data_IF_314196505799
#
_entry.id   IF_314196505799
#
_cell.length_a   1.000
_cell.length_b   1.000
_cell.length_c   1.000
_cell.angle_alpha   90.00
_cell.angle_beta   90.00
_cell.angle_gamma   90.00
#
_symmetry.space_group_name_H-M   'P 1'
#
loop_
_entity.id
_entity.type
_entity.pdbx_description
1 polymer ?
#
# COMPACT_ATOMS: atom_id res chain seq x y z
N UNK A 1 -20.00 -5.80 0.25
CA UNK A 1 -18.91 -4.85 0.67
C UNK A 1 -17.70 -5.31 -0.48
N UNK A 2 -17.06 -4.27 -1.34
CA UNK A 2 -16.17 -4.51 -2.27
C UNK A 2 -15.02 -4.78 -1.80
N UNK A 3 -14.02 -5.74 -2.03
CA UNK A 3 -12.69 -5.99 -1.50
C UNK A 3 -12.00 -6.34 -2.73
N UNK A 4 -10.36 -5.64 -2.28
CA UNK A 4 -9.03 -5.57 -3.16
C UNK A 4 -8.51 -7.06 -2.63
N UNK A 5 -7.80 -8.49 -3.30
CA UNK A 5 -7.16 -8.80 -2.98
C UNK A 5 -5.78 -9.07 -3.91
N UNK A 6 -4.93 -9.08 -3.13
CA UNK A 6 -3.41 -9.42 -3.60
C UNK A 6 -2.69 -10.22 -3.12
N UNK A 7 -1.99 -11.18 -3.88
CA UNK A 7 -1.35 -12.53 -3.57
C UNK A 7 0.30 -11.96 -4.16
N UNK A 8 0.91 -12.37 -3.21
CA UNK A 8 2.89 -11.56 -3.07
C UNK A 8 2.96 -13.29 -3.08
N UNK A 9 4.02 -13.72 -4.16
CA UNK A 9 4.63 -15.27 -4.20
C UNK A 9 6.10 -14.79 -4.02
N UNK A 10 6.61 -15.75 -3.19
CA UNK A 10 7.84 -15.77 -3.11
C UNK A 10 8.76 -17.10 -3.52
N UNK A 11 9.82 -16.91 -4.50
CA UNK A 11 10.58 -18.66 -5.14
C UNK A 11 12.10 -17.84 -4.89
N UNK A 12 12.71 -19.37 -4.77
CA UNK A 12 14.03 -19.47 -4.79
C UNK A 12 14.39 -19.37 -6.39
N UNK A 13 15.72 -19.01 -6.79
CA UNK A 13 16.72 -19.33 -7.98
C UNK A 13 15.66 -20.28 -9.24
N UNK A 14 15.61 -21.34 -7.92
CA UNK A 14 15.59 -23.24 -8.51
C UNK A 14 13.95 -23.18 -8.56
N UNK A 15 12.96 -22.56 -8.11
CA UNK A 15 11.71 -22.44 -8.21
C UNK A 15 10.74 -22.85 -6.50
N UNK A 16 11.70 -23.26 -5.86
CA UNK A 16 11.36 -23.68 -4.61
C UNK A 16 10.67 -22.42 -3.69
N UNK A 17 9.32 -22.76 -2.76
CA UNK A 17 9.13 -21.67 -2.13
C UNK A 17 9.44 -21.04 -1.25
N UNK A 18 9.92 -19.74 -0.76
CA UNK A 18 11.00 -19.22 -0.16
C UNK A 18 9.85 -18.96 1.23
N UNK A 19 10.05 -19.67 2.56
CA UNK A 19 9.41 -19.04 3.72
C UNK A 19 9.22 -17.50 3.91
N UNK A 20 8.66 -16.81 3.87
CA UNK A 20 8.96 -15.34 3.98
C UNK A 20 8.03 -14.36 4.75
N UNK A 21 9.06 -13.75 5.27
CA UNK A 21 7.64 -12.80 6.11
C UNK A 21 7.53 -11.50 4.70
N UNK A 22 6.22 -11.24 4.34
CA UNK A 22 5.77 -9.83 3.63
C UNK A 22 5.20 -9.05 3.89
N UNK A 23 5.39 -7.80 3.85
CA UNK A 23 5.36 -6.71 4.42
C UNK A 23 4.68 -6.21 2.96
N UNK A 24 3.47 -5.80 3.65
CA UNK A 24 2.74 -4.90 2.22
C UNK A 24 2.10 -3.38 2.35
N UNK A 25 2.28 -2.74 1.96
CA UNK A 25 2.30 -1.39 1.91
C UNK A 25 1.29 -0.98 0.77
N UNK A 26 -0.08 -0.74 1.02
CA UNK A 26 -1.61 0.03 -0.43
C UNK A 26 -1.36 0.94 0.26
N UNK A 27 -0.88 1.91 -0.49
CA UNK A 27 -1.80 3.54 -0.99
C UNK A 27 -2.54 3.66 -1.87
N UNK A 28 -3.28 5.12 -1.67
CA UNK A 28 -4.08 5.22 -2.90
C UNK A 28 -3.41 6.90 -2.83
N UNK A 29 -2.64 7.22 -3.99
CA UNK A 29 -1.88 8.99 -3.74
C UNK A 29 -3.01 9.49 -4.31
N UNK A 30 -1.80 10.97 -3.45
CA UNK A 30 -2.93 12.33 -4.47
C UNK A 30 -2.46 12.77 -5.47
N UNK A 31 -3.53 13.04 -6.29
CA UNK A 31 -3.48 13.92 -7.39
C UNK A 31 -2.22 15.14 -7.16
N UNK A 32 -1.38 15.28 -7.94
CA UNK A 32 -0.30 16.17 -7.89
C UNK A 32 -0.58 17.53 -7.99
N UNK A 33 -1.74 17.55 -8.77
CA UNK A 33 -1.87 19.02 -9.44
C UNK A 33 -2.92 19.96 -8.43
N UNK A 34 -3.72 18.93 -7.63
CA UNK A 34 -4.94 19.03 -6.25
C UNK A 34 -4.64 19.33 -5.24
N UNK A 35 -2.97 18.69 -4.79
CA UNK A 35 -2.16 18.80 -3.56
C UNK A 35 -1.60 20.12 -3.78
N UNK A 36 -1.10 20.97 -4.88
CA UNK A 36 -0.12 22.16 -4.76
C UNK A 36 -1.40 23.12 -4.47
N UNK A 37 -2.51 23.34 -5.05
CA UNK A 37 -3.73 24.26 -5.08
C UNK A 37 -4.22 24.44 -4.03
N UNK A 38 -4.22 23.38 -2.60
CA UNK A 38 -5.18 23.05 -1.77
C UNK A 38 -3.76 23.19 -0.27
N UNK A 39 -2.82 24.03 -0.68
CA UNK A 39 -2.02 24.05 0.22
C UNK A 39 -1.86 25.82 0.88
N UNK A 40 -2.78 26.73 -0.20
CA UNK A 40 -2.87 27.92 0.14
C UNK A 40 -3.67 28.31 -0.70
N UNK A 41 -5.24 28.57 0.37
CA UNK A 41 -6.45 29.23 -0.22
C UNK A 41 -5.73 30.80 0.75
N UNK A 42 -6.87 31.78 0.19
CA UNK A 42 -7.26 33.38 0.27
C UNK A 42 -7.34 33.55 2.01
N UNK A 43 -8.16 32.16 2.37
CA UNK A 43 -9.27 31.89 3.26
C UNK A 43 -7.89 30.75 4.52
N UNK A 44 -7.17 30.19 4.17
CA UNK A 44 -6.43 29.83 4.91
C UNK A 44 -4.98 29.79 4.20
N UNK A 45 -3.82 31.21 4.74
CA UNK A 45 -2.94 31.55 4.40
C UNK A 45 -1.66 30.39 5.35
N UNK A 46 -2.09 29.57 6.23
CA UNK A 46 -0.99 28.57 6.63
C UNK A 46 -1.31 27.52 6.41
N UNK A 47 -2.16 26.95 5.03
CA UNK A 47 -2.16 25.84 4.54
C UNK A 47 -3.27 24.91 5.45
N UNK A 48 -3.96 24.37 4.40
CA UNK A 48 -4.96 23.40 4.79
C UNK A 48 -4.17 21.67 5.79
N UNK A 49 -4.85 21.47 6.46
CA UNK A 49 -4.22 20.06 7.72
C UNK A 49 -4.00 19.38 6.56
N UNK A 50 -2.76 18.86 6.54
CA UNK A 50 -2.25 17.94 5.77
C UNK A 50 -2.97 16.73 5.35
N UNK A 51 -3.34 16.75 4.06
CA UNK A 51 -3.85 16.29 3.25
C UNK A 51 -3.06 14.63 3.25
N UNK A 52 -3.47 13.61 3.88
CA UNK A 52 -2.69 12.48 3.85
C UNK A 52 -3.12 11.67 3.26
N UNK A 53 -2.36 10.94 1.93
CA UNK A 53 -2.64 9.62 1.51
C UNK A 53 -3.29 8.64 1.95
N UNK A 54 -4.41 7.96 1.82
CA UNK A 54 -5.03 6.54 2.45
C UNK A 54 -4.04 5.64 2.34
N UNK A 55 -3.13 5.55 3.43
CA UNK A 55 -2.49 3.78 2.86
C UNK A 55 -3.07 3.16 4.53
N UNK A 56 -2.85 1.34 3.90
CA UNK A 56 -2.90 0.36 4.86
C UNK A 56 -1.55 -0.57 4.66
N UNK A 57 -1.16 -0.77 5.74
CA UNK A 57 -0.30 -1.94 5.66
C UNK A 57 -0.69 -3.00 6.69
N UNK A 58 -0.07 -4.55 5.77
CA UNK A 58 -0.35 -5.52 6.60
C UNK A 58 0.63 -6.36 6.52
N UNK A 59 0.87 -7.56 6.87
CA UNK A 59 2.50 -7.75 7.57
C UNK A 59 1.79 -9.48 7.21
N UNK A 60 2.17 -10.48 6.73
CA UNK A 60 1.91 -11.85 6.47
C UNK A 60 2.98 -12.80 6.06
N UNK A 61 3.25 -13.69 6.97
CA UNK A 61 3.99 -15.19 6.44
C UNK A 61 3.32 -15.90 5.40
N UNK A 62 4.41 -16.09 4.40
CA UNK A 62 3.85 -16.91 3.40
C UNK A 62 3.15 -18.08 3.47
N UNK A 63 2.17 -18.64 2.83
CA UNK A 63 2.04 -20.10 3.50
C UNK A 63 2.94 -21.00 2.30
N UNK A 64 2.86 -22.72 2.57
CA UNK A 64 3.58 -23.74 2.31
C UNK A 64 3.95 -23.51 0.30
N UNK A 65 3.44 -22.41 0.04
CA UNK A 65 3.53 -22.46 -1.77
C UNK A 65 4.44 -21.38 -1.96
N UNK A 66 4.92 -20.54 -0.74
CA UNK A 66 5.78 -19.29 -0.65
C UNK A 66 5.02 -18.24 -0.90
N UNK A 67 3.71 -18.39 -0.38
CA UNK A 67 2.58 -17.39 -1.31
C UNK A 67 1.82 -16.56 0.32
N UNK A 68 1.54 -15.47 0.18
CA UNK A 68 0.82 -14.66 0.97
C UNK A 68 -0.41 -13.53 -0.02
N UNK A 69 -1.15 -14.16 0.43
CA UNK A 69 -3.09 -13.52 0.09
C UNK A 69 -3.27 -11.93 1.16
N UNK A 70 -3.21 -10.79 0.72
CA UNK A 70 -3.65 -9.74 1.29
C UNK A 70 -5.10 -9.85 0.67
N UNK A 71 -6.09 -9.27 1.56
CA UNK A 71 -7.78 -8.69 1.66
C UNK A 71 -8.06 -7.68 2.16
N UNK A 72 -7.70 -6.94 1.40
CA UNK A 72 -8.22 -5.17 1.60
C UNK A 72 -9.70 -4.60 1.24
N UNK A 73 -10.66 -3.95 2.54
CA UNK A 73 -11.61 -3.27 2.46
C UNK A 73 -11.33 -2.19 1.07
N UNK A 74 -12.20 -2.05 0.33
CA UNK A 74 -11.83 -1.35 -0.77
C UNK A 74 -12.22 0.40 -0.44
N UNK A 75 -13.07 0.18 1.04
CA UNK A 75 -13.50 1.45 1.87
C UNK A 75 -12.20 2.24 2.56
N UNK A 76 -11.14 1.32 2.78
CA UNK A 76 -9.39 1.55 3.25
C UNK A 76 -8.97 3.04 2.69
N UNK A 77 -9.01 3.13 1.35
CA UNK A 77 -8.93 4.03 0.17
C UNK A 77 -9.80 5.18 -0.25
N UNK A 78 -10.84 5.44 0.61
CA UNK A 78 -12.13 6.74 0.15
C UNK A 78 -12.15 7.57 1.66
N UNK A 79 -11.29 7.34 2.25
CA UNK A 79 -10.80 8.20 3.33
C UNK A 79 -10.07 9.63 2.61
N UNK A 80 -11.07 10.62 1.92
CA UNK A 80 -10.23 11.82 1.42
C UNK A 80 -11.29 12.10 0.12
N UNK A 81 -11.35 13.77 -0.01
CA UNK A 81 -12.36 13.92 -0.66
C UNK A 81 -11.97 13.50 -2.01
N UNK A 82 -12.73 12.95 -3.10
CA UNK A 82 -12.76 12.23 -3.94
C UNK A 82 -11.36 13.04 -5.13
N UNK A 83 -11.73 14.25 -5.30
CA UNK A 83 -11.48 15.51 -6.02
C UNK A 83 -9.73 15.59 -5.89
N UNK A 84 -9.20 15.28 -4.44
CA UNK A 84 -8.17 15.10 -4.23
C UNK A 84 -6.83 13.79 -4.38
N UNK A 85 -7.56 12.33 -4.56
CA UNK A 85 -7.06 11.26 -4.66
C UNK A 85 -7.25 10.91 -6.06
N UNK A 86 -5.87 10.10 -6.45
CA UNK A 86 -5.77 9.47 -8.12
C UNK A 86 -6.95 8.30 -7.96
N UNK A 87 -6.91 7.84 -9.10
CA UNK A 87 -7.96 6.43 -9.41
C UNK A 87 -7.37 5.25 -9.71
N UNK A 88 -6.03 5.39 -9.00
CA UNK A 88 -4.55 4.16 -8.62
C UNK A 88 -4.36 3.55 -7.35
N UNK A 89 -3.94 2.50 -7.07
CA UNK A 89 -3.28 2.05 -5.65
C UNK A 89 -1.70 1.93 -6.32
N UNK A 90 -1.12 2.72 -5.41
CA UNK A 90 0.33 2.34 -5.48
C UNK A 90 0.66 0.98 -4.31
N UNK A 91 1.55 0.11 -4.82
CA UNK A 91 2.16 -0.89 -3.99
C UNK A 91 3.43 -0.98 -3.89
N UNK A 92 3.49 -1.39 -2.43
CA UNK A 92 4.91 -1.25 -2.45
C UNK A 92 5.37 -2.87 -1.22
N UNK A 93 6.19 -3.34 -1.58
CA UNK A 93 5.99 -5.07 -1.36
C UNK A 93 7.82 -5.23 -0.38
N UNK A 94 7.65 -5.39 0.77
CA UNK A 94 8.90 -5.87 1.22
C UNK A 94 9.34 -7.28 1.76
N UNK A 95 10.09 -8.56 0.94
CA UNK A 95 9.79 -9.71 1.29
C UNK A 95 11.49 -10.05 1.89
N UNK A 96 11.16 -10.88 3.34
CA UNK A 96 12.18 -10.69 3.92
C UNK A 96 12.41 -12.50 3.87
N UNK A 97 13.49 -12.93 3.77
CA UNK A 97 13.14 -15.01 3.99
C UNK A 97 13.53 -15.03 5.57
N UNK A 98 12.81 -15.79 5.87
CA UNK A 98 12.84 -16.48 7.09
C UNK A 98 14.46 -16.66 7.89
N UNK A 99 14.84 -16.44 8.91
CA UNK A 99 16.20 -16.76 9.16
C UNK A 99 17.29 -16.56 8.91
N UNK A 100 17.23 -15.62 7.71
CA UNK A 100 18.38 -15.30 7.32
C UNK A 100 18.50 -13.89 7.00
N UNK A 101 17.36 -13.00 7.21
CA UNK A 101 17.67 -11.68 7.54
C UNK A 101 17.70 -10.51 6.23
N UNK A 102 17.32 -11.81 4.38
CA UNK A 102 18.07 -11.56 3.50
C UNK A 102 16.69 -10.40 3.01
N UNK A 103 16.51 -9.41 2.82
CA UNK A 103 15.40 -9.04 2.06
C UNK A 103 15.51 -8.16 0.92
N UNK A 104 14.20 -8.10 0.30
CA UNK A 104 13.92 -7.76 -1.22
C UNK A 104 12.87 -6.72 -1.22
#
# INVERSE_FOLDING_TARGET
>A
QKKIKAEVCAKYTYGQPVPANVQLKMCRPLNRYVSINYLTTPEHPEGLPDIIAPCYNETKQTDIKGCATFTFPMSAFIKGSEKVLQDSLQIRVKVEEEGTGVSR
#
